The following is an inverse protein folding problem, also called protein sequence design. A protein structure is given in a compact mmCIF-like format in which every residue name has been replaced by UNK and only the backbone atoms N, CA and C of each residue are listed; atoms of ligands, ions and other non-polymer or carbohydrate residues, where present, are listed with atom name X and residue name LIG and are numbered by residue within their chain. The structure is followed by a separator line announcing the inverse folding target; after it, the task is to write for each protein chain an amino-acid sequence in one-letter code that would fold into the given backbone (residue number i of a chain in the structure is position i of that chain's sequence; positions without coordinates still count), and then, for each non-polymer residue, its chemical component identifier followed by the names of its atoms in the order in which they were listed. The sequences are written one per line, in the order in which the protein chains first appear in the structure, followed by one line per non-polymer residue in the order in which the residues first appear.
data_IF_730256040105
#
_entry.id   IF_730256040105
#
_cell.length_a   1.000
_cell.length_b   1.000
_cell.length_c   1.000
_cell.angle_alpha   90.00
_cell.angle_beta   90.00
_cell.angle_gamma   90.00
#
_symmetry.space_group_name_H-M   'P 1'
#
loop_
_entity.id
_entity.type
_entity.pdbx_description
1 polymer ?
#
# COMPACT_ATOMS: atom_id res chain seq x y z
N UNK A 1 11.33 -10.20 4.00
CA UNK A 1 10.27 -10.41 3.34
C UNK A 1 8.92 -10.35 4.19
N UNK A 2 8.02 -10.05 3.17
CA UNK A 2 6.12 -9.44 3.86
C UNK A 2 6.06 -11.17 3.56
N UNK A 3 5.44 -11.45 4.73
CA UNK A 3 4.98 -13.17 4.72
C UNK A 3 3.52 -12.85 4.54
N UNK A 4 2.88 -12.22 4.81
CA UNK A 4 1.41 -12.23 4.45
C UNK A 4 0.76 -10.96 4.55
N UNK A 5 -0.48 -10.84 3.78
CA UNK A 5 -1.00 -9.57 3.86
C UNK A 5 -1.69 -9.01 4.88
N UNK A 6 -2.20 -9.45 5.63
CA UNK A 6 -2.20 -9.17 7.41
C UNK A 6 -1.13 -8.38 8.04
N UNK A 7 0.20 -9.26 7.83
CA UNK A 7 1.76 -8.48 8.71
C UNK A 7 1.93 -6.98 7.58
N UNK A 8 1.43 -6.76 6.40
CA UNK A 8 1.63 -5.43 5.51
C UNK A 8 0.37 -4.32 6.26
N UNK A 9 -0.47 -4.64 6.12
CA UNK A 9 -1.25 -3.79 7.00
C UNK A 9 -0.97 -3.68 8.20
N UNK A 10 -0.86 -4.60 9.34
CA UNK A 10 -0.12 -3.92 10.11
C UNK A 10 0.97 -3.28 10.66
N UNK A 11 2.36 -3.21 9.13
CA UNK A 11 3.23 -2.66 9.07
C UNK A 11 3.09 -1.27 8.56
N UNK A 12 1.94 -1.09 7.61
CA UNK A 12 1.13 0.40 7.85
C UNK A 12 0.30 1.11 8.22
N UNK A 13 -0.17 0.50 8.80
CA UNK A 13 -1.25 1.22 10.04
C UNK A 13 -0.13 1.67 11.08
N UNK A 14 0.83 1.00 11.22
CA UNK A 14 2.19 1.09 12.50
C UNK A 14 2.67 2.58 11.87
N UNK A 15 2.62 3.22 13.03
CA UNK A 15 3.22 4.75 12.73
C UNK A 15 4.99 4.71 13.01
N UNK A 16 5.26 3.58 12.64
CA UNK A 16 6.80 3.36 12.81
C UNK A 16 7.67 3.63 11.49
N UNK A 17 8.64 4.68 11.73
CA UNK A 17 9.51 4.58 10.63
C UNK A 17 10.19 3.51 9.94
N UNK A 18 10.60 2.37 11.10
CA UNK A 18 11.15 1.29 10.18
C UNK A 18 10.33 0.80 9.66
N UNK A 19 9.21 0.30 10.01
CA UNK A 19 8.30 -0.20 9.62
C UNK A 19 7.82 0.00 8.04
N UNK A 20 7.77 1.65 7.83
CA UNK A 20 7.46 2.07 6.45
C UNK A 20 9.00 1.36 5.64
N UNK A 21 10.41 1.80 6.17
CA UNK A 21 11.34 1.74 5.35
C UNK A 21 11.33 0.15 5.01
N UNK A 22 11.01 -1.13 6.21
CA UNK A 22 10.26 -2.63 5.90
C UNK A 22 9.54 -2.95 4.59
N UNK A 23 8.42 -2.25 4.26
CA UNK A 23 7.47 -2.11 3.27
C UNK A 23 8.12 -1.35 2.28
N UNK A 24 9.11 -0.55 1.83
CA UNK A 24 9.50 -0.08 0.74
C UNK A 24 10.62 -1.14 0.21
N UNK A 25 11.34 -1.64 1.20
CA UNK A 25 12.84 -2.62 1.11
C UNK A 25 11.91 -3.73 0.68
N UNK A 26 11.24 -4.44 1.49
CA UNK A 26 11.21 -5.98 1.38
C UNK A 26 10.31 -6.36 0.77
N UNK A 27 10.69 -7.32 -0.12
CA UNK A 27 9.88 -8.20 -1.51
C UNK A 27 8.69 -8.54 -0.70
N UNK A 28 7.30 -8.79 -1.24
CA UNK A 28 6.35 -10.17 -0.99
C UNK A 28 6.37 -10.92 -1.69
N UNK A 29 6.15 -12.25 -1.34
CA UNK A 29 5.27 -13.32 -2.00
C UNK A 29 4.61 -12.57 -3.03
N UNK A 30 4.19 -13.22 -4.83
CA UNK A 30 3.22 -13.23 -5.54
C UNK A 30 1.80 -13.18 -4.95
N UNK A 31 1.55 -14.33 -3.85
CA UNK A 31 0.53 -14.80 -3.53
C UNK A 31 0.39 -13.74 -2.56
N UNK A 32 0.77 -13.24 -1.91
CA UNK A 32 0.64 -12.42 -0.36
C UNK A 32 -0.03 -10.83 -1.09
N UNK A 33 0.76 -10.30 -2.59
CA UNK A 33 -0.05 -9.62 -3.05
C UNK A 33 -1.06 -9.34 -3.54
N UNK A 34 -1.58 -10.40 -4.11
CA UNK A 34 -2.52 -11.26 -4.56
C UNK A 34 -3.83 -10.80 -3.75
N UNK A 35 -3.51 -11.16 -2.13
CA UNK A 35 -3.78 -11.62 -0.72
C UNK A 35 -4.79 -9.91 -0.50
N UNK A 36 -3.61 -9.17 -0.39
CA UNK A 36 -3.94 -7.36 0.21
C UNK A 36 -4.84 -7.12 -1.11
N UNK A 37 -4.70 -7.54 -2.54
CA UNK A 37 -5.74 -6.57 -3.62
C UNK A 37 -6.85 -7.20 -3.49
N UNK A 38 -6.77 -8.57 -3.28
CA UNK A 38 -8.31 -9.09 -2.83
C UNK A 38 -9.08 -8.83 -1.59
N UNK A 39 -8.11 -8.88 -0.62
CA UNK A 39 -8.50 -8.32 0.69
C UNK A 39 -8.94 -7.25 1.46
N UNK A 40 -7.99 -6.72 0.63
CA UNK A 40 -7.82 -5.06 1.52
C UNK A 40 -7.82 -4.05 0.62
N UNK A 41 -9.26 -3.74 -0.44
CA UNK A 41 -9.19 -2.90 -1.46
C UNK A 41 -8.49 -1.23 -0.74
N UNK A 42 -8.65 -1.02 0.14
CA UNK A 42 -7.92 0.14 0.76
C UNK A 42 -6.66 0.34 0.75
N UNK A 43 -5.95 -1.09 0.13
CA UNK A 43 -4.68 -1.06 0.42
C UNK A 43 -4.14 -1.33 -1.05
N UNK A 44 -4.71 -1.53 -2.03
CA UNK A 44 -4.36 -1.71 -3.43
C UNK A 44 -3.30 -0.11 -4.09
N UNK A 45 -3.79 0.96 -3.71
CA UNK A 45 -3.23 2.13 -3.89
C UNK A 45 -1.80 2.20 -3.51
N UNK A 46 -1.65 2.00 -1.77
CA UNK A 46 -0.52 1.66 -1.60
C UNK A 46 0.61 0.69 -2.44
N UNK A 47 -0.62 -0.33 -2.75
CA UNK A 47 0.77 -1.62 -3.09
C UNK A 47 0.97 -1.06 -4.65
N UNK A 48 0.40 -0.12 -5.69
CA UNK A 48 0.94 0.41 -6.40
C UNK A 48 2.59 1.32 -6.69
N UNK A 49 2.43 1.74 -5.29
CA UNK A 49 3.73 2.92 -4.96
C UNK A 49 5.14 2.15 -4.88
N UNK A 50 4.87 0.67 -4.42
CA UNK A 50 5.97 -0.49 -3.99
C UNK A 50 6.59 -1.00 -5.44
N UNK A 51 8.02 -0.70 -5.42
CA UNK A 51 8.56 -0.84 -6.13
C UNK A 51 8.80 -2.68 -6.38
N UNK A 52 8.53 -3.20 -5.34
CA UNK A 52 9.16 -4.92 -5.41
C UNK A 52 7.84 -5.49 -5.58
N UNK A 53 6.79 -4.95 -6.02
CA UNK A 53 5.15 -5.27 -6.77
C UNK A 53 5.26 -5.88 -8.10
N UNK A 54 5.24 -6.77 -8.38
CA UNK A 54 5.44 -7.50 -9.76
C UNK A 54 4.37 -6.85 -10.59
N UNK A 55 4.81 -6.87 -11.56
CA UNK A 55 3.39 -6.04 -12.80
C UNK A 55 2.14 -6.75 -12.94
N UNK A 56 2.05 -8.14 -12.62
CA UNK A 56 1.10 -9.08 -12.82
C UNK A 56 -0.28 -8.56 -11.80
N UNK A 57 0.22 -8.03 -10.28
CA UNK A 57 -0.34 -7.33 -9.38
C UNK A 57 -0.92 -6.18 -10.18
N UNK A 58 0.00 -5.39 -10.44
CA UNK A 58 -0.30 -4.32 -11.11
C UNK A 58 -1.26 -3.82 -12.09
N UNK A 59 -1.22 -5.38 -12.89
CA UNK A 59 -2.79 -5.48 -13.93
C UNK A 59 -3.74 -6.25 -13.12
N UNK A 60 -4.00 -6.81 -12.40
CA UNK A 60 -4.94 -7.00 -11.54
C UNK A 60 -6.03 -6.08 -11.17
N UNK A 61 -4.89 -4.87 -10.33
CA UNK A 61 -5.16 -3.43 -9.94
C UNK A 61 -5.78 -2.73 -11.05
N UNK A 62 -5.06 -2.72 -12.28
CA UNK A 62 -5.61 -1.66 -12.65
C UNK A 62 -6.95 -2.22 -13.63
N UNK A 63 -6.87 -3.27 -13.41
CA UNK A 63 -8.21 -4.07 -14.45
C UNK A 63 -9.47 -3.98 -13.33
N UNK A 64 -9.56 -3.45 -12.57
CA UNK A 64 -10.74 -3.08 -11.18
C UNK A 64 -11.14 -1.69 -11.52
N UNK A 65 -12.29 -1.27 -11.61
CA UNK A 65 -13.26 -0.52 -11.94
C UNK A 65 -13.36 0.18 -10.32
N UNK A 66 -13.03 -0.41 -9.33
CA UNK A 66 -13.30 0.60 -7.62
C UNK A 66 -12.00 1.68 -7.67
N UNK A 67 -11.04 1.05 -8.46
CA UNK A 67 -9.92 1.80 -8.12
C UNK A 67 -9.59 3.45 -9.00
N UNK A 68 -10.15 3.45 -10.36
CA UNK A 68 -10.63 4.16 -11.21
C UNK A 68 -11.52 5.71 -10.40
N UNK A 69 -12.59 5.36 -9.50
CA UNK A 69 -13.47 6.36 -8.49
C UNK A 69 -12.04 6.90 -7.43
N UNK A 70 -11.44 5.95 -6.98
CA UNK A 70 -11.06 5.91 -5.65
C UNK A 70 -9.46 7.18 -6.16
N UNK A 71 -8.86 7.10 -7.44
CA UNK A 71 -7.85 8.50 -7.48
C UNK A 71 -8.22 9.72 -7.33
N UNK A 72 -9.32 10.15 -7.20
CA UNK A 72 -9.87 11.23 -7.29
C UNK A 72 -10.08 11.74 -5.79
N UNK A 73 -10.71 10.95 -4.66
CA UNK A 73 -11.48 11.24 -3.65
C UNK A 73 -10.01 10.97 -2.36
N UNK A 74 -9.55 9.99 -2.16
CA UNK A 74 -8.23 9.50 -1.67
C UNK A 74 -7.28 9.90 -1.59
N UNK A 75 -7.11 10.82 -2.01
CA UNK A 75 -5.36 11.72 -2.35
C UNK A 75 -5.17 12.09 -0.53
N UNK A 76 -5.97 11.86 0.42
CA UNK A 76 -5.69 11.49 1.98
C UNK A 76 -5.87 10.44 2.28
N UNK A 77 -4.52 9.97 3.08
CA UNK A 77 -4.69 9.15 3.74
C UNK A 77 -5.56 9.53 5.37
N UNK A 78 -6.42 8.32 5.57
CA UNK A 78 -7.37 8.47 6.75
C UNK A 78 -5.99 9.42 8.42
N UNK A 79 -4.46 9.21 7.80
CA UNK A 79 -3.76 9.43 9.45
C UNK A 79 -3.61 11.15 9.13
N UNK A 80 -3.91 11.47 8.33
CA UNK A 80 -3.45 13.33 8.15
C UNK A 80 -4.64 13.54 8.34
N UNK A 81 -5.75 13.56 9.32
CA UNK A 81 -6.72 14.26 10.23
C UNK A 81 -6.01 14.56 11.63
N UNK A 82 -4.75 13.73 12.01
CA UNK A 82 -3.81 14.47 12.86
C UNK A 82 -2.54 15.59 12.59
N UNK A 83 -2.67 16.47 13.59
CA UNK A 83 -1.94 17.48 13.26
C UNK A 83 -0.31 17.04 13.15
N UNK A 84 0.17 16.29 12.25
CA UNK A 84 1.40 16.16 11.28
C UNK A 84 1.71 16.14 10.16
N UNK A 85 2.27 17.66 9.69
CA UNK A 85 3.18 18.02 8.54
C UNK A 85 4.13 16.97 8.47
N UNK A 86 4.54 15.79 7.66
CA UNK A 86 5.89 15.86 6.93
C UNK A 86 6.67 17.03 6.01
N UNK A 87 7.89 16.94 6.80
CA UNK A 87 8.82 17.63 5.40
C UNK A 87 8.87 16.83 4.24
N UNK A 88 8.43 17.68 2.94
CA UNK A 88 8.65 17.33 1.76
C UNK A 88 10.49 17.40 1.82
N UNK A 89 10.96 16.31 1.28
CA UNK A 89 12.36 16.53 1.13
C UNK A 89 13.03 17.44 0.03
N UNK A 90 13.49 18.71 0.13
CA UNK A 90 14.02 19.54 -0.67
C UNK A 90 15.09 18.83 -1.60
#
# INVERSE_FOLDING_TARGET
MIESAKEYVRLRESNDGAAWQRIKREEAPLQVWLDIVRNHPDMRFWVTFNRTVPVQVLREISGDPDLEGARQDRLQPPHARGPHRFPVPR
#
